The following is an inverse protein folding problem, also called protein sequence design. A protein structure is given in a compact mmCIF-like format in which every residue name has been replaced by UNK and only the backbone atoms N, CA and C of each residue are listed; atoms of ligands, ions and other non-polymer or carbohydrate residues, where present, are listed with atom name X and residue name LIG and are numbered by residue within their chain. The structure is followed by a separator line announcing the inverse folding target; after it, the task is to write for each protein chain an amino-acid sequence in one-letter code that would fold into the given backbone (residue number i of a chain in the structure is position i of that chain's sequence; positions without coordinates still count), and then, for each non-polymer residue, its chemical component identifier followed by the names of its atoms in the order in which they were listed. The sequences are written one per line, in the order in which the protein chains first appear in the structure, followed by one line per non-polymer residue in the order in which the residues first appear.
data_IF_243229689327
#
_entry.id   IF_243229689327
#
_cell.length_a   1.000
_cell.length_b   1.000
_cell.length_c   1.000
_cell.angle_alpha   90.00
_cell.angle_beta   90.00
_cell.angle_gamma   90.00
#
_symmetry.space_group_name_H-M   'P 1'
#
loop_
_entity.id
_entity.type
_entity.pdbx_description
1 polymer ?
#
# COMPACT_ATOMS: atom_id res chain seq x y z
N UNK A 1 31.20 28.45 -33.60
CA UNK A 1 29.82 28.07 -34.23
C UNK A 1 29.71 26.59 -34.55
N UNK A 2 29.70 25.80 -34.20
CA UNK A 2 29.39 24.32 -34.28
C UNK A 2 27.70 24.01 -35.35
N UNK A 3 27.67 24.18 -36.24
CA UNK A 3 26.34 23.62 -36.65
C UNK A 3 26.18 22.10 -36.20
N UNK A 4 24.73 22.84 -35.39
CA UNK A 4 24.06 21.14 -35.16
C UNK A 4 23.55 20.47 -36.26
N UNK A 5 23.68 19.62 -36.76
CA UNK A 5 23.16 18.67 -37.75
C UNK A 5 21.40 18.16 -37.88
N UNK A 6 20.85 19.29 -38.68
CA UNK A 6 19.47 19.16 -39.08
C UNK A 6 19.36 18.15 -38.88
N UNK A 7 18.28 17.16 -38.10
CA UNK A 7 18.04 16.02 -38.26
C UNK A 7 16.55 15.94 -38.78
N UNK A 8 16.80 15.70 -39.69
CA UNK A 8 15.50 15.15 -40.72
C UNK A 8 15.15 14.15 -40.55
N UNK A 9 14.16 13.93 -39.86
CA UNK A 9 13.49 12.69 -39.81
C UNK A 9 13.16 11.62 -41.12
N UNK A 10 13.48 10.36 -40.58
CA UNK A 10 13.27 9.78 -41.92
C UNK A 10 12.33 8.65 -41.83
N UNK A 11 11.72 7.78 -42.78
CA UNK A 11 9.92 7.50 -42.97
C UNK A 11 9.84 6.65 -41.56
N UNK A 12 10.52 5.93 -41.36
CA UNK A 12 10.11 5.60 -39.92
C UNK A 12 10.11 6.03 -38.57
N UNK A 13 10.63 7.39 -38.55
CA UNK A 13 10.37 8.50 -37.57
C UNK A 13 8.96 9.24 -37.83
N UNK A 14 8.94 9.40 -39.23
CA UNK A 14 7.55 10.36 -39.43
C UNK A 14 6.41 9.09 -39.31
N UNK A 15 6.48 7.91 -39.59
CA UNK A 15 5.56 6.81 -38.86
C UNK A 15 5.20 7.18 -37.52
N UNK A 16 5.85 7.53 -36.74
CA UNK A 16 5.38 7.35 -35.48
C UNK A 16 4.86 8.64 -35.03
N UNK A 17 4.85 9.83 -35.79
CA UNK A 17 4.62 11.14 -34.58
C UNK A 17 3.04 11.04 -34.36
N UNK A 18 2.13 10.29 -34.87
CA UNK A 18 0.48 9.97 -34.80
C UNK A 18 0.63 8.95 -33.86
N UNK A 19 1.37 8.15 -33.03
CA UNK A 19 1.51 6.68 -32.48
C UNK A 19 0.45 6.52 -30.90
N UNK A 20 0.13 7.97 -30.59
CA UNK A 20 -0.44 7.77 -29.50
C UNK A 20 -2.34 7.95 -30.01
N UNK A 21 -2.44 8.00 -30.71
CA UNK A 21 -4.10 8.01 -31.50
C UNK A 21 -4.88 6.33 -32.13
N UNK A 22 -3.32 5.43 -31.96
CA UNK A 22 -3.58 4.52 -32.38
C UNK A 22 -3.92 2.98 -31.51
N UNK A 23 -5.00 2.59 -31.91
CA UNK A 23 -5.23 1.50 -31.25
C UNK A 23 -4.03 0.36 -30.86
N UNK A 24 -4.34 -0.35 -29.53
CA UNK A 24 -3.08 -1.12 -29.29
C UNK A 24 -2.65 -2.15 -30.65
N UNK A 25 -3.48 -2.76 -30.86
CA UNK A 25 -3.42 -3.99 -31.94
C UNK A 25 -2.00 -3.09 -33.41
N UNK A 26 -2.88 -2.05 -33.63
CA UNK A 26 -2.17 -0.87 -34.80
C UNK A 26 -1.07 -0.51 -34.17
N UNK A 27 -0.26 -0.24 -32.79
CA UNK A 27 0.87 0.23 -32.36
C UNK A 27 1.45 -0.89 -32.39
N UNK A 28 0.88 -2.09 -31.87
CA UNK A 28 2.10 -3.27 -32.03
C UNK A 28 2.33 -3.70 -33.40
N UNK A 29 1.34 -3.55 -34.70
CA UNK A 29 1.78 -3.96 -35.79
C UNK A 29 2.53 -2.93 -36.71
N UNK A 30 2.57 -1.59 -36.05
CA UNK A 30 3.34 -0.60 -36.78
C UNK A 30 4.77 -0.58 -35.83
N UNK A 31 4.56 -0.86 -34.56
CA UNK A 31 5.94 -1.16 -34.42
C UNK A 31 6.78 -2.76 -34.87
N UNK A 32 6.46 -3.22 -35.20
CA UNK A 32 6.77 -4.65 -35.93
C UNK A 32 7.17 -4.30 -37.05
N UNK A 33 6.46 -3.40 -37.72
CA UNK A 33 6.90 -3.17 -39.04
C UNK A 33 7.83 -1.96 -39.76
N UNK A 34 8.42 -1.40 -38.32
CA UNK A 34 9.45 -0.43 -38.12
C UNK A 34 10.51 -1.59 -37.68
N UNK A 35 10.66 -2.35 -36.69
CA UNK A 35 11.02 -3.52 -36.58
C UNK A 35 11.87 -4.53 -37.78
N UNK A 36 11.05 -4.60 -38.84
CA UNK A 36 11.61 -5.48 -39.80
C UNK A 36 11.99 -4.34 -40.50
N UNK A 37 11.54 -3.00 -41.03
CA UNK A 37 12.57 -2.12 -41.67
C UNK A 37 14.09 -2.07 -41.23
N UNK A 38 14.25 -1.93 -39.92
CA UNK A 38 15.75 -1.58 -39.48
C UNK A 38 16.42 -3.04 -39.37
N UNK A 39 15.58 -3.86 -39.45
CA UNK A 39 16.46 -5.26 -39.80
C UNK A 39 16.33 -5.31 -40.80
N UNK A 40 15.85 -5.00 -41.79
CA UNK A 40 16.54 -5.33 -43.20
C UNK A 40 17.83 -4.86 -43.12
N UNK A 41 17.64 -2.98 -43.11
CA UNK A 41 18.37 -2.13 -42.91
C UNK A 41 20.29 -2.65 -42.37
N UNK A 42 20.11 -3.20 -40.92
CA UNK A 42 20.98 -3.48 -40.79
C UNK A 42 21.58 -4.89 -41.45
N UNK A 43 20.99 -5.94 -42.01
CA UNK A 43 21.50 -7.22 -42.99
C UNK A 43 21.89 -6.22 -44.14
N UNK A 44 21.58 -5.20 -44.88
CA UNK A 44 21.76 -4.67 -45.65
C UNK A 44 23.12 -4.00 -45.74
N UNK A 45 23.29 -3.25 -44.58
CA UNK A 45 24.71 -2.83 -44.26
C UNK A 45 25.84 -3.99 -43.74
N UNK A 46 25.19 -4.74 -43.53
CA UNK A 46 26.24 -5.78 -43.22
C UNK A 46 26.37 -6.96 -44.29
N UNK A 47 25.61 -6.76 -45.40
CA UNK A 47 26.26 -7.42 -46.68
C UNK A 47 27.14 -6.47 -46.89
N UNK A 48 26.87 -5.12 -47.00
CA UNK A 48 28.11 -4.22 -47.90
C UNK A 48 29.33 -3.80 -47.25
N UNK A 49 28.65 -4.48 -45.87
CA UNK A 49 30.70 -4.56 -44.73
C UNK A 49 31.15 -5.67 -45.47
N UNK A 50 30.44 -6.84 -45.76
CA UNK A 50 31.17 -8.02 -46.15
C UNK A 50 31.70 -7.68 -47.55
N UNK A 51 31.02 -6.82 -48.45
CA UNK A 51 32.11 -6.68 -49.75
C UNK A 51 32.98 -5.87 -50.05
N UNK A 52 33.45 -5.26 -48.53
CA UNK A 52 34.14 -4.07 -48.16
C UNK A 52 33.74 -2.42 -49.18
N UNK A 53 32.56 -2.45 -49.49
CA UNK A 53 32.12 -1.25 -49.80
C UNK A 53 31.53 -0.20 -48.84
N UNK A 54 31.96 -0.82 -47.60
CA UNK A 54 31.63 0.20 -46.06
C UNK A 54 32.79 -0.73 -44.96
N UNK A 55 33.18 0.55 -44.18
CA UNK A 55 34.69 0.30 -43.42
C UNK A 55 33.69 0.30 -42.01
N UNK A 56 34.44 -0.17 -40.93
CA UNK A 56 34.35 0.17 -39.16
C UNK A 56 33.76 1.35 -39.00
N UNK A 57 34.78 2.24 -39.91
CA UNK A 57 34.52 4.02 -39.89
C UNK A 57 33.09 3.86 -39.96
N UNK A 58 32.05 4.07 -40.70
CA UNK A 58 30.97 4.11 -41.80
C UNK A 58 29.80 3.59 -40.73
N UNK A 59 29.94 2.63 -39.97
CA UNK A 59 29.33 2.03 -38.95
C UNK A 59 29.48 2.37 -37.75
N UNK A 60 30.14 3.58 -37.51
CA UNK A 60 30.55 4.09 -35.52
C UNK A 60 28.64 4.06 -35.47
N UNK A 61 28.95 5.41 -36.14
CA UNK A 61 27.41 5.95 -35.79
C UNK A 61 26.36 4.83 -35.14
N UNK A 62 26.55 4.10 -35.30
CA UNK A 62 25.18 2.62 -35.38
C UNK A 62 25.65 1.97 -34.26
N UNK A 63 27.10 2.05 -33.80
CA UNK A 63 27.42 1.63 -32.58
C UNK A 63 27.04 2.37 -31.32
N UNK A 64 27.46 3.73 -31.97
CA UNK A 64 27.24 4.76 -30.67
C UNK A 64 25.70 4.97 -30.42
N UNK A 65 24.85 4.99 -31.12
CA UNK A 65 23.55 4.79 -31.07
C UNK A 65 23.24 3.77 -30.58
N UNK A 66 23.34 2.55 -30.46
CA UNK A 66 23.50 1.27 -30.13
C UNK A 66 23.48 1.40 -28.54
N UNK A 67 24.42 1.73 -28.21
CA UNK A 67 25.45 2.37 -27.10
C UNK A 67 24.19 3.02 -26.37
N UNK A 68 23.76 4.22 -26.88
CA UNK A 68 23.23 4.94 -26.19
C UNK A 68 21.32 4.66 -25.49
N UNK A 69 21.08 3.74 -26.68
CA UNK A 69 19.76 3.19 -25.89
C UNK A 69 19.97 2.03 -24.96
N UNK A 70 20.99 0.98 -25.03
CA UNK A 70 21.53 0.42 -23.87
C UNK A 70 21.75 1.23 -22.94
N UNK A 71 22.23 2.15 -22.95
CA UNK A 71 22.14 3.31 -21.54
C UNK A 71 20.55 3.40 -21.13
N UNK A 72 20.19 4.37 -21.60
CA UNK A 72 18.61 4.62 -21.02
C UNK A 72 17.72 3.51 -20.70
N UNK A 73 18.25 2.44 -21.61
CA UNK A 73 17.14 1.04 -20.92
C UNK A 73 18.09 1.24 -19.27
N UNK A 74 19.05 0.35 -19.35
CA UNK A 74 19.44 0.64 -17.90
C UNK A 74 19.46 1.67 -16.79
N UNK A 75 18.94 3.05 -17.30
CA UNK A 75 18.53 4.31 -16.51
C UNK A 75 17.58 3.74 -16.19
N UNK A 76 16.33 2.89 -16.85
CA UNK A 76 14.88 3.20 -16.93
C UNK A 76 15.03 1.76 -15.68
N UNK A 77 15.86 0.76 -15.97
CA UNK A 77 15.38 -0.33 -15.22
C UNK A 77 16.86 -0.21 -13.66
N UNK A 78 17.39 0.95 -13.56
CA UNK A 78 17.57 1.36 -12.21
C UNK A 78 16.80 2.44 -11.70
N UNK A 79 16.08 2.96 -12.16
CA UNK A 79 15.37 3.90 -11.77
C UNK A 79 13.99 3.34 -10.73
N UNK A 80 13.47 2.14 -12.10
CA UNK A 80 12.10 1.11 -11.63
C UNK A 80 12.60 0.18 -10.69
N UNK A 81 14.04 -0.44 -10.46
CA UNK A 81 14.41 -0.98 -9.06
C UNK A 81 14.44 -0.39 -7.95
N UNK A 82 15.03 1.08 -7.61
CA UNK A 82 14.75 1.97 -6.72
C UNK A 82 13.21 2.70 -6.61
N UNK A 83 12.58 2.43 -7.28
CA UNK A 83 11.25 2.86 -7.00
C UNK A 83 10.30 1.61 -6.45
N UNK A 84 11.08 0.49 -6.66
CA UNK A 84 10.38 -1.15 -5.90
C UNK A 84 10.96 -1.34 -4.69
N UNK A 85 12.09 -0.16 -4.43
CA UNK A 85 12.65 -0.68 -2.96
C UNK A 85 11.67 0.43 -2.16
N UNK A 86 11.76 1.65 -2.29
CA UNK A 86 10.81 2.93 -2.19
C UNK A 86 9.65 2.13 -1.46
N UNK A 87 8.83 1.76 -2.30
CA UNK A 87 7.44 0.70 -2.39
C UNK A 87 8.06 -0.43 -0.74
N UNK A 88 8.95 -1.39 -1.07
CA UNK A 88 9.21 -2.61 0.22
C UNK A 88 9.09 -1.21 1.19
N UNK A 89 10.07 -0.67 1.44
CA UNK A 89 10.63 0.08 2.64
C UNK A 89 9.38 0.78 3.18
N UNK A 90 8.33 1.44 2.39
CA UNK A 90 6.73 2.01 2.82
C UNK A 90 6.28 0.50 3.22
N UNK A 91 6.18 -0.37 2.83
CA UNK A 91 5.06 -1.57 3.15
C UNK A 91 5.91 -1.94 4.37
N UNK A 92 7.60 -2.02 4.59
CA UNK A 92 7.78 -2.30 6.01
C UNK A 92 7.36 -1.52 7.26
N UNK A 93 7.27 -0.45 7.01
CA UNK A 93 6.81 0.58 8.18
C UNK A 93 5.07 0.64 8.41
N UNK A 94 4.92 0.62 7.18
CA UNK A 94 3.37 -0.03 7.68
C UNK A 94 2.79 -1.12 8.15
N UNK A 95 3.53 -2.07 8.24
CA UNK A 95 3.25 -3.63 8.74
C UNK A 95 3.84 -3.25 10.23
N UNK A 96 4.81 -2.29 10.54
CA UNK A 96 5.58 -2.12 11.73
C UNK A 96 4.51 -1.45 12.54
N UNK A 97 3.47 0.00 12.03
CA UNK A 97 2.66 0.63 12.53
C UNK A 97 1.05 0.12 12.92
N UNK A 98 1.04 -0.89 11.64
CA UNK A 98 -0.12 -1.81 11.86
C UNK A 98 -0.21 -2.99 13.32
N UNK A 99 1.50 -3.43 13.16
CA UNK A 99 1.58 -4.18 14.38
C UNK A 99 1.52 -3.70 15.57
N UNK A 100 2.20 -2.33 15.85
CA UNK A 100 1.99 -1.35 17.05
C UNK A 100 0.47 -0.67 16.96
N UNK A 101 -0.52 -0.24 16.38
CA UNK A 101 -1.39 -0.14 16.63
C UNK A 101 -2.36 -1.66 17.69
N UNK A 102 -2.58 -2.49 16.51
CA UNK A 102 -2.83 -3.68 17.21
C UNK A 102 -2.28 -3.82 18.56
N UNK A 103 -1.32 -3.73 19.07
CA UNK A 103 -0.53 -4.01 20.39
C UNK A 103 -1.64 -2.44 21.25
N UNK A 104 -1.85 -1.68 20.80
CA UNK A 104 -2.24 -0.32 21.70
C UNK A 104 -3.41 -0.63 22.16
N UNK A 105 -4.20 -1.00 20.71
CA UNK A 105 -6.01 -1.15 21.42
C UNK A 105 -5.94 -2.40 21.94
N UNK A 106 -5.13 -3.58 21.81
CA UNK A 106 -5.65 -4.88 22.53
C UNK A 106 -5.00 -4.43 23.95
N UNK A 107 -4.01 -3.59 24.54
CA UNK A 107 -3.64 -3.03 25.81
C UNK A 107 -4.93 -2.28 26.46
N UNK A 108 -5.48 -1.39 25.68
CA UNK A 108 -6.99 -0.56 25.88
C UNK A 108 -8.02 -1.51 26.08
N UNK A 109 -8.55 -2.47 25.42
CA UNK A 109 -9.22 -3.52 25.41
C UNK A 109 -8.90 -4.31 27.06
N UNK A 110 -7.80 -4.51 27.34
CA UNK A 110 -7.10 -5.62 28.27
C UNK A 110 -8.14 -4.40 29.69
N UNK A 111 -7.13 -3.43 29.36
CA UNK A 111 -7.59 -2.45 30.69
C UNK A 111 -9.05 -2.02 30.81
N UNK A 112 -9.85 -1.99 29.77
CA UNK A 112 -11.61 -1.38 29.66
C UNK A 112 -12.08 -2.90 30.39
N UNK A 113 -11.46 -3.96 30.17
CA UNK A 113 -11.68 -5.16 30.60
C UNK A 113 -11.61 -5.33 31.83
N UNK A 114 -10.33 -4.90 32.37
CA UNK A 114 -10.20 -4.90 33.97
C UNK A 114 -10.85 -4.20 34.73
N UNK A 115 -11.30 -2.64 34.43
CA UNK A 115 -12.27 -1.60 34.58
C UNK A 115 -13.62 -2.57 34.97
N UNK A 116 -14.13 -3.00 33.68
CA UNK A 116 -15.49 -3.27 33.81
C UNK A 116 -15.62 -4.07 34.76
N UNK A 117 -14.50 -5.39 34.81
CA UNK A 117 -14.66 -6.15 36.33
C UNK A 117 -15.15 -5.85 37.38
N UNK A 118 -13.96 -4.78 37.68
CA UNK A 118 -13.87 -4.17 38.87
C UNK A 118 -15.41 -3.73 39.36
N UNK A 119 -15.87 -2.76 38.44
CA UNK A 119 -16.89 -2.30 38.79
C UNK A 119 -18.14 -3.24 38.80
N UNK A 120 -18.15 -4.37 38.14
CA UNK A 120 -19.27 -5.39 38.12
C UNK A 120 -19.04 -6.18 39.63
N UNK A 121 -17.91 -6.19 40.25
CA UNK A 121 -17.47 -7.08 41.63
C UNK A 121 -18.06 -6.02 42.38
N UNK A 122 -18.00 -4.54 42.34
CA UNK A 122 -18.43 -3.40 43.10
C UNK A 122 -20.06 -3.60 43.26
N UNK A 123 -20.53 -3.51 41.59
CA UNK A 123 -22.08 -3.46 42.19
C UNK A 123 -22.98 -5.02 42.49
N UNK A 124 -22.30 -5.92 42.31
CA UNK A 124 -22.81 -7.04 43.57
C UNK A 124 -22.42 -6.97 44.84
N UNK A 125 -21.45 -6.29 45.48
CA UNK A 125 -21.21 -6.07 46.59
C UNK A 125 -21.84 -5.03 46.85
N UNK A 126 -22.53 -4.04 46.24
CA UNK A 126 -23.33 -3.23 46.90
C UNK A 126 -24.88 -3.53 46.75
N UNK A 127 -25.07 -4.30 45.75
CA UNK A 127 -26.41 -5.14 45.51
C UNK A 127 -26.80 -5.70 46.85
N UNK A 128 -25.52 -6.63 47.26
CA UNK A 128 -26.01 -7.75 48.57
C UNK A 128 -26.05 -6.76 49.65
N UNK A 129 -25.40 -5.63 50.03
CA UNK A 129 -25.33 -4.91 51.13
C UNK A 129 -26.65 -4.26 51.14
N UNK A 130 -27.38 -3.86 50.19
CA UNK A 130 -28.79 -2.89 49.72
C UNK A 130 -29.88 -4.33 50.47
N UNK A 131 -29.96 -5.61 49.96
CA UNK A 131 -30.40 -6.68 50.36
C UNK A 131 -30.71 -7.02 51.55
N UNK A 132 -29.59 -7.02 52.10
CA UNK A 132 -29.14 -6.97 53.94
C UNK A 132 -29.72 -6.16 54.65
N UNK A 133 -29.28 -5.14 54.36
CA UNK A 133 -30.16 -3.27 54.49
C UNK A 133 -31.48 -3.82 54.92
N UNK A 134 -32.21 -3.86 54.37
CA UNK A 134 -33.71 -4.55 53.20
C UNK A 134 -34.10 -5.31 54.19
N UNK A 135 -33.17 -6.36 54.80
CA UNK A 135 -34.09 -7.61 55.48
C UNK A 135 -33.73 -7.40 56.75
N UNK A 136 -32.99 -6.08 57.14
CA UNK A 136 -32.88 -5.57 58.68
C UNK A 136 -33.66 -4.79 58.88
N UNK A 137 -33.76 -3.77 58.27
CA UNK A 137 -35.26 -2.88 58.15
C UNK A 137 -36.14 -3.20 58.30
N UNK A 138 -36.56 -4.54 57.82
CA UNK A 138 -37.95 -5.54 57.76
C UNK A 138 -38.21 -6.08 58.93
N UNK A 139 -36.95 -6.65 59.74
CA UNK A 139 -37.20 -6.89 61.37
C UNK A 139 -37.23 -6.33 62.03
N UNK A 140 -36.64 -5.27 61.60
CA UNK A 140 -36.60 -4.08 63.06
C UNK A 140 -38.39 -3.70 63.00
N UNK A 141 -38.86 -3.51 62.22
CA UNK A 141 -40.20 -3.10 61.65
C UNK A 141 -41.10 -4.28 62.27
N UNK A 142 -40.63 -5.50 62.03
CA UNK A 142 -41.64 -6.75 62.60
C UNK A 142 -41.55 -6.33 64.17
N UNK A 143 -40.10 -6.58 64.47
CA UNK A 143 -39.98 -6.35 66.00
C UNK A 143 -40.48 -5.28 66.67
N UNK A 144 -40.39 -3.99 66.26
CA UNK A 144 -41.13 -2.98 66.50
C UNK A 144 -43.17 -2.87 66.40
N UNK A 145 -43.60 -3.38 65.74
CA UNK A 145 -44.71 -3.50 65.44
C UNK A 145 -45.32 -5.04 66.23
N UNK A 146 -44.87 -5.90 66.67
CA UNK A 146 -44.82 -6.95 67.86
C UNK A 146 -44.79 -6.25 69.48
N UNK A 147 -43.72 -5.30 69.67
CA UNK A 147 -44.00 -4.77 70.98
C UNK A 147 -44.74 -3.69 71.10
N UNK A 148 -45.00 -3.13 70.18
CA UNK A 148 -46.56 -1.71 69.73
C UNK A 148 -48.11 -2.75 70.27
N UNK A 149 -47.93 -3.90 69.70
CA UNK A 149 -49.16 -4.68 69.98
C UNK A 149 -49.50 -5.01 71.65
N UNK A 150 -48.46 -5.65 72.05
CA UNK A 150 -47.72 -6.16 73.21
C UNK A 150 -48.50 -4.91 74.64
N UNK A 151 -47.73 -3.31 73.93
CA UNK A 151 -47.98 -2.30 74.74
C UNK A 151 -49.45 -1.90 74.59
N UNK A 152 -50.02 -2.48 73.68
CA UNK A 152 -51.53 -1.94 73.26
C UNK A 152 -52.49 -2.87 74.24
N UNK A 153 -52.11 -3.95 74.45
CA UNK A 153 -52.66 -4.84 74.99
C UNK A 153 -52.63 -5.08 76.63
N UNK A 154 -51.31 -4.72 77.44
CA UNK A 154 -51.30 -4.11 78.62
C UNK A 154 -51.94 -2.77 79.29
N UNK A 155 -52.54 -2.11 78.31
CA UNK A 155 -52.97 -1.06 78.87
C UNK A 155 -54.76 -1.79 79.00
N UNK A 156 -55.12 -2.22 78.54
CA UNK A 156 -56.69 -2.82 78.67
C UNK A 156 -57.24 -3.87 79.96
#
# INVERSE_FOLDING_TARGET
MSAEPYFTPGSCAMRLQNVEGLSSVTKSALLRSIADDISAAFICISKQLSCGTLSARHTRPIHDFIASVRNTERLEQQRLQQDLERYRQRERRWRAERKWMRRKVEGLVKHSEGIHKQWKERLERAKGNFDDATRELAALRWRYELSRSKAEKEKL
#
